data_IF_871987847887
#
_entry.id   IF_871987847887
#
_cell.length_a   1.000
_cell.length_b   1.000
_cell.length_c   1.000
_cell.angle_alpha   90.00
_cell.angle_beta   90.00
_cell.angle_gamma   90.00
#
_symmetry.space_group_name_H-M   'P 1'
#
loop_
_entity.id
_entity.type
_entity.pdbx_description
1 polymer ?
#
# COMPACT_ATOMS: atom_id res chain seq x y z
N UNK A 1 -4.48 -46.20 32.15
CA UNK A 1 -5.36 -46.98 33.25
C UNK A 1 -5.86 -46.14 33.92
N UNK A 2 -7.30 -45.68 33.78
CA UNK A 2 -8.39 -45.64 32.39
C UNK A 2 -8.45 -44.36 32.35
N UNK A 3 -9.71 -44.65 31.35
CA UNK A 3 -11.36 -43.83 30.88
C UNK A 3 -12.23 -43.65 32.21
N UNK A 4 -13.18 -43.72 32.45
CA UNK A 4 -14.04 -43.45 31.54
C UNK A 4 -14.79 -42.04 31.87
N UNK A 5 -15.56 -41.42 30.88
CA UNK A 5 -16.35 -41.51 29.76
C UNK A 5 -16.64 -40.41 28.53
N UNK A 6 -17.62 -40.41 28.05
CA UNK A 6 -18.05 -39.25 27.36
C UNK A 6 -19.66 -39.49 26.58
N UNK A 7 -20.20 -38.22 26.12
CA UNK A 7 -21.39 -37.91 25.69
C UNK A 7 -21.39 -37.21 24.28
N UNK A 8 -22.84 -37.36 23.78
CA UNK A 8 -22.90 -37.09 22.29
C UNK A 8 -24.39 -36.31 22.47
N UNK A 9 -24.20 -35.22 21.16
CA UNK A 9 -25.33 -35.18 20.53
C UNK A 9 -25.01 -33.29 19.90
N UNK A 10 -24.26 -32.95 18.38
CA UNK A 10 -24.78 -33.09 17.36
C UNK A 10 -25.06 -31.18 17.05
N UNK A 11 -24.75 -30.68 16.02
CA UNK A 11 -25.51 -29.81 15.28
C UNK A 11 -25.73 -28.27 16.04
N UNK A 12 -25.17 -27.06 15.81
CA UNK A 12 -24.88 -26.48 14.37
C UNK A 12 -23.93 -25.16 13.95
N UNK A 13 -23.41 -25.13 12.82
CA UNK A 13 -23.07 -24.31 12.39
C UNK A 13 -22.22 -22.62 12.95
N UNK A 14 -21.38 -22.71 12.71
CA UNK A 14 -20.31 -21.62 11.81
C UNK A 14 -18.79 -21.23 12.00
N UNK A 15 -18.22 -22.05 11.00
CA UNK A 15 -16.60 -22.29 11.44
C UNK A 15 -16.06 -20.42 10.71
N UNK A 16 -16.04 -20.01 12.38
CA UNK A 16 -14.63 -19.38 12.51
C UNK A 16 -13.51 -19.76 12.24
N UNK A 17 -12.79 -19.85 11.40
CA UNK A 17 -11.68 -20.70 10.83
C UNK A 17 -10.20 -19.85 11.93
N UNK A 18 -9.79 -20.33 12.85
CA UNK A 18 -8.85 -19.62 13.80
C UNK A 18 -7.51 -19.51 12.41
N UNK A 19 -7.22 -18.55 11.87
CA UNK A 19 -6.10 -17.95 11.46
C UNK A 19 -5.64 -17.33 12.31
N UNK A 20 -4.47 -17.90 12.86
CA UNK A 20 -3.23 -17.43 13.43
C UNK A 20 -2.23 -16.65 12.24
N UNK A 21 -2.35 -15.42 12.03
CA UNK A 21 -1.55 -14.98 11.40
C UNK A 21 -0.56 -14.44 11.79
N UNK A 22 0.17 -14.88 11.04
CA UNK A 22 1.84 -14.58 11.40
C UNK A 22 2.00 -12.87 11.16
N UNK A 23 2.32 -12.33 11.94
CA UNK A 23 2.15 -11.04 12.01
C UNK A 23 3.65 -10.97 12.10
N UNK A 24 4.12 -10.96 10.48
CA UNK A 24 5.91 -10.60 10.30
C UNK A 24 6.13 -10.16 9.23
N UNK A 25 5.82 -8.87 8.31
CA UNK A 25 6.33 -7.87 7.62
C UNK A 25 5.63 -8.08 6.82
N UNK A 26 4.43 -7.16 6.14
CA UNK A 26 4.44 -6.04 5.76
C UNK A 26 4.62 -4.34 6.30
N UNK A 27 5.76 -3.94 5.41
CA UNK A 27 5.39 -2.25 6.40
C UNK A 27 6.14 -1.87 7.76
N UNK A 28 7.68 -2.24 7.76
CA UNK A 28 8.44 -1.96 9.15
C UNK A 28 9.48 -1.48 8.89
N UNK A 29 9.27 0.03 8.48
CA UNK A 29 10.78 0.48 8.02
C UNK A 29 11.81 0.52 9.64
N UNK A 30 11.52 -0.01 10.41
CA UNK A 30 11.72 0.48 12.08
C UNK A 30 13.18 0.25 11.98
N UNK A 31 14.58 0.78 11.94
CA UNK A 31 15.74 0.34 11.88
C UNK A 31 16.45 -1.07 12.08
N UNK A 32 16.42 -1.49 10.81
CA UNK A 32 17.55 -2.30 10.47
C UNK A 32 18.63 -0.81 9.57
N UNK A 33 19.88 -0.79 9.56
CA UNK A 33 20.69 -0.07 9.09
C UNK A 33 21.08 -0.67 7.69
N UNK A 34 20.11 -1.16 6.66
CA UNK A 34 20.08 -1.14 5.34
C UNK A 34 20.21 0.31 4.72
N UNK A 35 21.14 0.04 4.28
CA UNK A 35 21.15 1.68 2.86
C UNK A 35 20.46 1.32 2.06
N UNK A 36 19.56 2.67 1.33
CA UNK A 36 18.69 2.10 0.75
C UNK A 36 18.94 1.12 -0.59
N UNK A 37 18.86 0.10 -0.66
CA UNK A 37 19.06 -0.89 -1.77
C UNK A 37 17.69 -1.74 -2.56
N UNK A 38 17.41 -0.62 -3.55
CA UNK A 38 16.39 -1.38 -4.53
C UNK A 38 17.06 -2.89 -5.16
N UNK A 39 15.96 -3.46 -4.75
CA UNK A 39 16.57 -4.70 -5.56
C UNK A 39 16.70 -4.77 -6.95
N UNK A 40 17.91 -5.42 -7.34
CA UNK A 40 18.46 -5.30 -8.72
C UNK A 40 17.66 -5.35 -9.69
N UNK A 41 16.50 -6.08 -10.03
CA UNK A 41 15.77 -6.08 -11.28
C UNK A 41 14.88 -4.64 -11.30
N UNK A 42 14.39 -4.27 -10.05
CA UNK A 42 14.07 -2.62 -9.92
C UNK A 42 14.81 -1.61 -10.24
N UNK A 43 16.54 -2.15 -9.66
CA UNK A 43 17.37 -0.95 -9.76
C UNK A 43 17.87 -0.84 -11.57
N UNK A 44 17.73 -2.19 -11.72
CA UNK A 44 17.96 -2.17 -13.47
C UNK A 44 16.58 -1.42 -14.38
N UNK A 45 15.43 -1.65 -13.96
CA UNK A 45 14.07 -1.22 -14.75
C UNK A 45 13.64 0.21 -14.75
N UNK A 46 14.66 0.64 -13.44
CA UNK A 46 14.74 2.23 -13.13
C UNK A 46 15.76 2.89 -14.27
N UNK A 47 16.58 1.84 -14.08
CA UNK A 47 17.85 2.22 -15.03
C UNK A 47 17.60 2.37 -16.14
N UNK A 48 17.01 1.35 -16.98
CA UNK A 48 16.09 1.61 -17.81
C UNK A 48 15.23 2.95 -18.89
N UNK A 49 14.31 3.26 -17.75
CA UNK A 49 13.96 4.80 -17.92
C UNK A 49 14.73 5.57 -17.47
N UNK A 50 15.57 5.94 -16.76
CA UNK A 50 16.39 6.85 -16.50
C UNK A 50 17.53 7.05 -17.58
N UNK A 51 17.91 6.37 -18.32
CA UNK A 51 18.97 6.20 -19.69
C UNK A 51 17.76 6.27 -21.04
N UNK A 52 16.66 6.23 -20.81
CA UNK A 52 15.79 7.29 -21.85
C UNK A 52 15.49 8.62 -21.97
N UNK A 53 15.80 8.96 -20.65
CA UNK A 53 15.84 10.62 -20.41
C UNK A 53 16.28 11.38 -20.53
N UNK A 54 16.64 12.65 -21.42
CA UNK A 54 17.82 13.71 -21.41
C UNK A 54 18.57 13.58 -19.81
N UNK A 55 19.88 14.41 -20.14
CA UNK A 55 20.25 14.48 -18.49
C UNK A 55 19.60 15.54 -18.10
N UNK A 56 19.14 17.05 -18.75
CA UNK A 56 18.37 17.85 -17.83
C UNK A 56 16.93 16.96 -17.01
N UNK A 57 15.94 16.68 -17.95
CA UNK A 57 15.09 15.77 -17.13
C UNK A 57 15.36 14.91 -16.14
N UNK A 58 16.52 13.47 -16.58
CA UNK A 58 17.05 12.83 -15.45
C UNK A 58 17.45 13.15 -13.98
N UNK A 59 18.27 14.70 -13.79
CA UNK A 59 19.08 15.28 -12.96
C UNK A 59 17.36 16.39 -11.78
N UNK A 60 16.11 15.51 -12.39
CA UNK A 60 14.75 16.09 -11.62
C UNK A 60 14.39 15.32 -10.39
N UNK A 61 15.01 14.12 -10.93
CA UNK A 61 14.53 12.75 -9.89
C UNK A 61 16.02 13.00 -9.14
N UNK A 62 15.76 12.96 -7.25
CA UNK A 62 16.47 12.84 -6.71
C UNK A 62 16.05 11.73 -5.69
N UNK A 63 14.65 11.22 -5.37
CA UNK A 63 13.71 10.41 -4.57
C UNK A 63 13.61 9.06 -5.51
N UNK A 64 13.89 7.42 -4.51
CA UNK A 64 13.18 6.62 -6.07
C UNK A 64 13.21 5.79 -5.05
N UNK A 65 11.97 4.70 -4.65
CA UNK A 65 11.54 3.83 -4.48
C UNK A 65 11.31 1.95 -4.91
N UNK A 66 11.30 1.13 -4.53
CA UNK A 66 10.74 0.27 -4.86
C UNK A 66 9.48 -0.80 -4.43
N UNK A 67 8.15 -1.20 -4.29
CA UNK A 67 7.71 -1.74 -3.61
C UNK A 67 6.27 -1.85 -4.34
N UNK A 68 5.61 -3.14 -4.14
CA UNK A 68 4.08 -3.41 -4.04
C UNK A 68 3.32 -2.30 -3.47
N UNK A 69 1.88 -2.37 -4.05
CA UNK A 69 0.52 -2.06 -3.25
C UNK A 69 0.23 -3.18 -2.30
N UNK A 70 -0.85 -2.73 -1.61
CA UNK A 70 -1.52 -3.31 -1.23
C UNK A 70 -1.06 -4.80 -0.39
N UNK A 71 -1.88 -5.48 0.79
CA UNK A 71 -1.11 -6.45 1.87
C UNK A 71 -1.53 -7.69 1.25
N UNK A 72 -1.80 -8.02 0.52
CA UNK A 72 -1.60 -9.53 0.11
C UNK A 72 -1.38 -9.83 -1.52
N UNK A 73 -0.84 -10.94 -1.72
CA UNK A 73 -0.87 -11.69 -3.25
C UNK A 73 -1.38 -11.09 -4.08
N UNK A 74 -3.09 -11.23 -3.86
CA UNK A 74 -4.03 -10.83 -4.70
C UNK A 74 -4.71 -9.38 -4.89
N UNK A 75 -4.43 -8.49 -3.97
CA UNK A 75 -4.61 -6.99 -4.25
C UNK A 75 -3.25 -6.46 -4.57
N UNK A 76 -1.94 -6.84 -4.71
CA UNK A 76 -0.95 -6.37 -4.65
C UNK A 76 -0.59 -6.65 -6.70
N UNK A 77 -0.94 -7.92 -6.74
CA UNK A 77 -0.81 -7.82 -8.34
C UNK A 77 -2.10 -7.34 -9.13
N UNK A 78 -3.01 -6.86 -8.49
CA UNK A 78 -3.71 -6.33 -8.97
C UNK A 78 -3.64 -4.97 -9.07
N UNK A 79 -3.58 -4.23 -7.67
CA UNK A 79 -2.91 -2.99 -7.78
C UNK A 79 -1.86 -2.80 -8.64
N UNK A 80 -1.19 -3.14 -9.00
CA UNK A 80 0.03 -2.51 -10.04
C UNK A 80 -0.65 -3.01 -11.44
N UNK A 81 -1.32 -3.77 -11.93
CA UNK A 81 -2.26 -3.68 -13.29
C UNK A 81 -3.40 -2.47 -13.67
N UNK A 82 -3.52 -2.26 -12.02
CA UNK A 82 -4.72 -0.97 -12.28
C UNK A 82 -3.57 -0.11 -12.48
N UNK A 83 -2.87 0.61 -11.53
CA UNK A 83 -1.88 1.45 -12.20
C UNK A 83 -0.72 1.27 -13.76
N UNK A 84 -0.55 0.54 -13.90
CA UNK A 84 0.07 0.23 -15.40
C UNK A 84 -0.97 0.36 -16.69
N UNK A 85 -1.96 0.14 -16.32
CA UNK A 85 -3.38 1.30 -17.39
C UNK A 85 -3.93 1.77 -17.12
N UNK A 86 -3.37 3.00 -15.87
CA UNK A 86 -3.82 3.86 -15.82
C UNK A 86 -5.12 4.62 -15.42
N UNK A 87 -5.52 2.78 -14.44
CA UNK A 87 -7.17 3.15 -13.82
C UNK A 87 -6.73 3.41 -12.14
N UNK A 88 -5.80 3.42 -11.45
CA UNK A 88 -5.30 3.35 -10.37
C UNK A 88 -4.09 4.65 -10.34
N UNK A 89 -4.60 5.79 -9.93
CA UNK A 89 -3.66 6.59 -10.11
C UNK A 89 -3.86 7.82 -8.80
N UNK A 90 -3.82 7.09 -7.93
CA UNK A 90 -4.07 7.88 -6.30
C UNK A 90 -4.13 6.69 -5.64
N UNK A 91 -3.16 6.81 -4.55
CA UNK A 91 -3.03 6.16 -3.01
C UNK A 91 -3.55 7.07 -1.71
N UNK A 92 -3.92 6.21 -0.74
CA UNK A 92 -3.41 7.00 0.51
C UNK A 92 -2.97 5.68 1.69
N UNK A 93 -2.22 6.62 2.91
CA UNK A 93 -1.85 5.84 3.78
C UNK A 93 -2.23 6.78 5.35
N UNK A 94 -2.05 6.11 6.40
CA UNK A 94 -2.22 7.05 7.73
C UNK A 94 -1.52 7.61 8.10
N UNK A 95 -1.58 9.00 8.42
CA UNK A 95 -0.56 10.03 8.29
C UNK A 95 -0.20 10.11 10.31
N UNK A 96 -0.10 8.96 10.49
CA UNK A 96 0.40 8.41 11.70
C UNK A 96 1.89 7.95 11.67
N UNK A 97 2.22 7.43 10.04
CA UNK A 97 3.57 6.78 10.05
C UNK A 97 4.55 7.93 9.84
N UNK A 98 4.19 9.07 9.46
CA UNK A 98 5.54 9.98 9.36
C UNK A 98 5.49 11.20 10.57
N UNK A 99 4.35 11.19 11.40
CA UNK A 99 4.66 11.56 12.80
C UNK A 99 4.63 11.67 13.77
N UNK A 100 4.63 9.88 13.70
CA UNK A 100 4.59 9.44 15.27
C UNK A 100 6.23 8.43 14.48
N UNK A 101 6.09 7.38 13.89
CA UNK A 101 7.24 6.92 13.58
C UNK A 101 8.18 6.93 12.90
N UNK A 102 7.67 8.18 12.22
CA UNK A 102 8.58 9.15 11.67
C UNK A 102 9.41 8.45 10.60
N UNK A 103 8.70 7.88 10.00
CA UNK A 103 8.64 7.53 8.20
C UNK A 103 8.95 9.28 7.76
N UNK A 104 9.66 8.72 6.08
CA UNK A 104 9.88 10.00 5.27
C UNK A 104 8.54 10.39 4.52
N UNK A 105 7.62 11.16 4.77
CA UNK A 105 6.75 11.99 4.33
C UNK A 105 7.09 11.33 2.56
N UNK A 106 6.17 11.21 2.00
CA UNK A 106 6.22 11.45 -0.28
C UNK A 106 6.45 12.57 -0.59
N UNK A 107 6.98 12.97 -1.64
CA UNK A 107 7.55 14.55 -2.40
C UNK A 107 6.91 14.42 -3.49
N UNK A 108 6.63 15.53 -4.07
CA UNK A 108 6.43 15.34 -5.40
C UNK A 108 7.76 15.20 -6.08
N UNK A 109 7.46 14.07 -7.30
CA UNK A 109 9.06 13.97 -8.12
C UNK A 109 9.55 12.58 -7.66
N UNK A 110 8.75 12.61 -6.85
CA UNK A 110 9.46 10.82 -6.08
C UNK A 110 9.15 9.52 -7.33
N UNK A 111 10.12 8.96 -7.67
CA UNK A 111 9.62 7.52 -8.86
C UNK A 111 9.63 6.59 -7.53
N UNK A 112 8.59 6.12 -7.86
CA UNK A 112 8.40 4.61 -7.36
C UNK A 112 8.42 3.27 -8.20
N UNK A 113 8.94 2.90 -8.24
CA UNK A 113 9.08 1.10 -9.23
C UNK A 113 7.80 0.78 -8.81
N UNK A 114 6.83 0.26 -9.35
CA UNK A 114 6.14 -0.36 -8.87
C UNK A 114 5.78 -2.08 -9.25
N UNK A 115 6.18 -2.57 -8.42
CA UNK A 115 6.29 -4.37 -8.42
C UNK A 115 5.18 -5.14 -8.57
N UNK A 116 5.07 -6.58 -8.65
CA UNK A 116 3.98 -7.39 -8.31
C UNK A 116 4.73 -7.96 -7.29
N UNK A 117 3.51 -9.13 -6.63
CA UNK A 117 3.70 -9.87 -5.18
C UNK A 117 5.48 -10.53 -5.25
N UNK A 118 5.91 -10.87 -6.23
CA UNK A 118 7.24 -11.66 -6.33
C UNK A 118 8.16 -10.44 -6.87
N UNK A 119 8.14 -9.28 -6.77
CA UNK A 119 9.25 -8.39 -6.97
C UNK A 119 9.71 -8.02 -8.35
N UNK A 120 8.68 -8.64 -9.14
CA UNK A 120 8.50 -8.46 -10.53
C UNK A 120 8.53 -7.10 -10.87
N UNK A 121 9.33 -5.83 -11.53
CA UNK A 121 8.53 -4.54 -12.42
C UNK A 121 7.86 -4.76 -13.16
N UNK A 122 6.88 -3.69 -12.96
CA UNK A 122 5.67 -3.68 -13.92
C UNK A 122 5.27 -2.45 -14.13
N UNK A 123 5.56 -1.43 -13.46
CA UNK A 123 6.06 0.05 -14.23
C UNK A 123 6.80 1.27 -13.33
N UNK A 124 6.65 2.28 -13.41
CA UNK A 124 7.26 3.43 -12.48
C UNK A 124 5.98 4.78 -12.77
N UNK A 125 5.73 4.99 -11.84
CA UNK A 125 5.22 6.06 -11.27
C UNK A 125 5.65 7.48 -10.59
N UNK A 126 5.71 8.13 -11.23
CA UNK A 126 5.97 9.72 -10.66
C UNK A 126 4.96 10.62 -9.58
N UNK A 127 5.22 10.71 -8.69
CA UNK A 127 4.05 11.89 -7.54
C UNK A 127 3.72 13.20 -8.21
N UNK A 128 3.06 13.22 -8.53
CA UNK A 128 2.56 14.92 -9.01
C UNK A 128 1.92 15.60 -7.78
N UNK A 129 1.46 14.93 -6.38
CA UNK A 129 0.83 15.69 -5.67
C UNK A 129 0.96 14.91 -4.34
N UNK A 130 1.12 15.85 -3.53
CA UNK A 130 0.54 14.99 -1.85
C UNK A 130 -0.13 16.20 -1.22
N UNK A 131 -1.42 15.84 -0.45
CA UNK A 131 -2.20 16.30 0.12
C UNK A 131 -2.52 16.10 1.62
N UNK A 132 -2.97 16.55 2.47
CA UNK A 132 -3.72 15.61 3.31
C UNK A 132 -5.10 15.78 3.27
N UNK A 133 -5.78 15.42 4.29
CA UNK A 133 -7.02 15.33 4.86
C UNK A 133 -7.59 14.22 5.71
N UNK A 134 -8.85 14.83 6.07
CA UNK A 134 -9.43 13.56 7.10
C UNK A 134 -9.90 12.23 6.03
N UNK A 135 -10.19 11.00 7.14
CA UNK A 135 -10.49 10.28 6.64
C UNK A 135 -12.16 10.36 5.61
N UNK A 136 -12.86 10.84 6.83
CA UNK A 136 -14.11 11.04 6.54
C UNK A 136 -14.81 12.13 5.24
N UNK A 137 -13.47 13.08 5.29
CA UNK A 137 -13.76 14.23 4.40
C UNK A 137 -12.81 13.58 2.66
N UNK A 138 -12.65 12.67 2.52
CA UNK A 138 -12.01 12.25 1.08
C UNK A 138 -13.23 11.79 0.57
N UNK A 139 -13.07 12.55 -0.84
CA UNK A 139 -13.82 13.05 -2.21
C UNK A 139 -14.36 11.77 -2.76
N UNK A 140 -15.25 11.72 -3.73
CA UNK A 140 -15.31 10.82 -4.03
C UNK A 140 -14.80 10.67 -5.38
N UNK A 141 -14.06 11.91 -6.16
CA UNK A 141 -12.88 11.90 -7.10
C UNK A 141 -11.63 11.16 -6.56
N UNK A 142 -11.65 11.35 -5.85
CA UNK A 142 -10.26 10.91 -5.33
C UNK A 142 -10.63 9.34 -5.04
N UNK A 143 -11.50 8.33 -4.21
CA UNK A 143 -11.52 7.49 -4.20
C UNK A 143 -11.96 6.63 -6.12
N UNK A 144 -12.74 7.94 -6.79
CA UNK A 144 -12.47 7.15 -8.44
C UNK A 144 -11.14 7.14 -8.61
N UNK A 145 -10.05 8.02 -8.28
CA UNK A 145 -8.64 7.84 -9.05
C UNK A 145 -7.76 6.46 -8.19
N UNK A 146 -8.01 6.29 -7.02
CA UNK A 146 -7.89 4.73 -6.45
C UNK A 146 -8.20 3.90 -7.64
N UNK A 147 -8.85 3.94 -7.81
CA UNK A 147 -9.31 3.22 -9.24
C UNK A 147 -9.61 1.88 -8.57
N UNK A 148 -9.65 1.07 -7.22
CA UNK A 148 -9.47 -0.01 -6.74
C UNK A 148 -11.26 -0.89 -6.96
N UNK A 149 -11.95 -1.33 -7.02
CA UNK A 149 -13.21 -2.18 -6.90
C UNK A 149 -14.08 -1.56 -7.26
N UNK A 150 -15.35 -1.08 -7.23
CA UNK A 150 -16.31 -0.05 -8.02
C UNK A 150 -15.61 0.76 -8.56
N UNK A 151 -15.06 1.39 -7.97
CA UNK A 151 -14.45 3.17 -7.57
C UNK A 151 -15.27 4.05 -7.56
N UNK A 152 -16.41 3.67 -6.18
CA UNK A 152 -16.99 4.29 -5.63
C UNK A 152 -16.39 5.28 -4.03
N UNK A 153 -16.62 6.15 -3.42
CA UNK A 153 -16.63 6.03 -2.40
C UNK A 153 -16.95 5.47 -1.44
N UNK A 154 -18.03 4.43 -1.87
CA UNK A 154 -18.50 3.76 -0.54
C UNK A 154 -17.80 2.24 -0.08
N UNK A 155 -17.32 1.44 -1.57
CA UNK A 155 -16.76 0.81 -1.40
C UNK A 155 -15.29 0.96 -0.93
N UNK A 156 -14.73 2.21 -1.42
CA UNK A 156 -13.18 2.80 -0.99
C UNK A 156 -13.45 2.65 0.82
N UNK A 157 -14.76 3.52 1.37
CA UNK A 157 -14.76 3.52 2.44
C UNK A 157 -15.03 2.37 3.15
N UNK A 158 -15.74 1.03 2.60
CA UNK A 158 -15.90 0.48 3.51
C UNK A 158 -14.62 -0.65 3.28
N UNK A 159 -13.55 -0.64 2.49
CA UNK A 159 -12.35 -1.82 1.96
C UNK A 159 -11.41 -0.39 3.01
N UNK A 160 -11.09 0.34 3.47
CA UNK A 160 -10.25 1.14 4.19
C UNK A 160 -10.55 1.88 5.17
N UNK A 161 -11.75 1.58 5.78
CA UNK A 161 -11.98 1.54 7.48
C UNK A 161 -11.31 0.20 7.65
N UNK A 162 -11.08 -0.91 7.25
CA UNK A 162 -11.16 -2.26 7.90
C UNK A 162 -9.38 -2.64 7.67
N UNK A 163 -8.66 -1.77 6.18
CA UNK A 163 -7.00 -1.27 6.30
C UNK A 163 -6.56 -0.37 7.36
N UNK A 164 -6.94 0.65 7.28
CA UNK A 164 -6.63 1.64 8.47
C UNK A 164 -7.25 1.16 9.72
N UNK A 165 -8.08 0.75 10.50
CA UNK A 165 -8.45 -0.22 11.71
C UNK A 165 -6.87 -1.26 12.06
N UNK A 166 -6.86 -1.85 11.24
CA UNK A 166 -5.59 -3.04 11.44
C UNK A 166 -4.30 -2.55 11.53
N UNK A 167 -4.13 -1.03 10.87
CA UNK A 167 -3.08 -0.27 11.47
C UNK A 167 -3.35 0.32 12.48
N UNK A 168 -4.14 0.99 12.64
CA UNK A 168 -4.64 1.28 14.38
C UNK A 168 -4.22 0.51 15.07
N UNK A 169 -4.65 -0.80 14.83
CA UNK A 169 -4.12 -1.96 15.68
C UNK A 169 -2.66 -2.33 16.39
N UNK A 170 -1.85 -2.36 15.57
CA UNK A 170 -0.83 -1.85 15.16
C UNK A 170 -0.29 -1.28 16.48
N UNK A 171 -0.17 0.27 16.19
CA UNK A 171 0.13 1.19 16.68
C UNK A 171 -0.72 1.27 18.30
N UNK A 172 -1.66 0.73 18.88
CA UNK A 172 -2.72 0.36 19.92
C UNK A 172 -3.15 1.64 19.73
N UNK A 173 -3.79 2.44 18.85
CA UNK A 173 -4.35 3.71 18.75
C UNK A 173 -5.93 3.02 18.22
N UNK A 174 -6.58 3.95 18.39
CA UNK A 174 -8.25 3.62 17.77
C UNK A 174 -8.46 4.40 16.48
N UNK A 175 -9.13 3.62 15.77
CA UNK A 175 -9.46 4.07 14.70
C UNK A 175 -10.58 5.14 14.78
N UNK A 176 -10.83 5.77 13.80
CA UNK A 176 -11.66 7.59 13.98
C UNK A 176 -11.82 7.80 12.85
N UNK A 177 -12.92 8.51 12.41
CA UNK A 177 -13.59 9.02 11.36
C UNK A 177 -12.42 10.35 10.76
N UNK A 178 -11.74 10.91 11.95
CA UNK A 178 -11.53 11.69 12.14
C UNK A 178 -9.60 12.14 11.96
N UNK A 179 -9.71 10.65 11.38
CA UNK A 179 -8.17 10.64 11.39
C UNK A 179 -7.68 10.92 9.72
N UNK A 180 -6.34 11.41 10.43
CA UNK A 180 -5.78 12.13 8.93
C UNK A 180 -4.88 11.33 8.31
N UNK A 181 -5.26 11.17 7.32
CA UNK A 181 -4.64 10.60 5.81
C UNK A 181 -3.54 11.80 5.16
N UNK A 182 -2.38 10.79 4.33
CA UNK A 182 -2.01 11.72 3.24
C UNK A 182 -2.47 11.16 2.17
N UNK A 183 -3.02 11.82 1.34
CA UNK A 183 -3.22 11.49 -0.30
C UNK A 183 -2.11 11.93 -0.64
N UNK A 184 -2.06 10.79 -1.68
CA UNK A 184 -1.26 11.08 -2.97
C UNK A 184 -1.52 10.52 -3.97
N UNK A 185 -1.29 11.83 -5.03
CA UNK A 185 -1.78 11.47 -6.89
C UNK A 185 -0.48 10.89 -7.91
N UNK A 186 -0.43 10.32 -8.84
CA UNK A 186 0.41 10.22 -9.43
C UNK A 186 0.30 9.66 -11.07
N UNK A 187 1.58 9.05 -11.66
CA UNK A 187 1.20 8.94 -13.03
C UNK A 187 2.27 8.13 -13.57
N UNK A 188 1.93 7.07 -14.21
CA UNK A 188 2.93 6.08 -15.08
C UNK A 188 3.81 7.10 -15.64
N UNK A 189 5.28 6.86 -15.72
CA UNK A 189 6.03 7.74 -16.62
C UNK A 189 7.00 6.77 -17.78
N UNK A 190 6.78 5.07 -17.12
CA UNK A 190 7.65 3.74 -17.74
C UNK A 190 6.91 2.68 -17.43
N UNK A 191 6.77 1.69 -18.30
CA UNK A 191 6.17 0.71 -18.68
C UNK A 191 7.18 -0.56 -19.80
#
# INVERSE_FOLDING_TARGET
MCRIIGTYFTEKMYPYYFLTINIYFSFVSVFINKENFMEEKSQIYLNKYLNSLSEIERKKYQSFSSDYFCADEHNANLCAELIRSGQKTATCSLNYWYVSEKELMPVNGHLQVVVDWNGEPICIIEIDSVETCKYNEVSAEFAYAEGEGDRSLKWWRETHWHYFATECSAFNIVPSEDMVLVLERFHVVYR
#
